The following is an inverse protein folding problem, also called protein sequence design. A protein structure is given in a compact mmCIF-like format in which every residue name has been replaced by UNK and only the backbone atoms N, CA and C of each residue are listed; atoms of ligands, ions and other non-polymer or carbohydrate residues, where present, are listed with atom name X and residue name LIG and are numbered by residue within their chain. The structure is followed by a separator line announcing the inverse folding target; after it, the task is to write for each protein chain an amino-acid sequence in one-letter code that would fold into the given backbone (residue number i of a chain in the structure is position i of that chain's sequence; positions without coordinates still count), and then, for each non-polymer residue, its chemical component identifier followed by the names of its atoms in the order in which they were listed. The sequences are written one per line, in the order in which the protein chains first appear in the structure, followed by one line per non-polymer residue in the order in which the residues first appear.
data_IF_657276519738
#
_entry.id   IF_657276519738
#
_cell.length_a   1.000
_cell.length_b   1.000
_cell.length_c   1.000
_cell.angle_alpha   90.00
_cell.angle_beta   90.00
_cell.angle_gamma   90.00
#
_symmetry.space_group_name_H-M   'P 1'
#
loop_
_entity.id
_entity.type
_entity.pdbx_description
1 polymer ?
#
# COMPACT_ATOMS: atom_id res chain seq x y z
N UNK A 1 18.78 9.81 8.38
CA UNK A 1 17.58 10.01 7.34
C UNK A 1 16.33 9.47 8.02
N UNK A 2 15.62 10.35 8.45
CA UNK A 2 14.29 9.56 9.00
C UNK A 2 13.52 8.70 7.93
N UNK A 3 13.35 7.66 8.19
CA UNK A 3 11.95 6.68 7.07
C UNK A 3 10.95 7.30 7.52
N UNK A 4 10.26 8.02 6.50
CA UNK A 4 8.93 8.65 6.59
C UNK A 4 8.04 7.68 6.76
N UNK A 5 8.17 6.37 6.83
CA UNK A 5 6.76 5.87 6.51
C UNK A 5 5.88 4.96 7.69
N UNK A 6 7.31 5.80 8.69
CA UNK A 6 5.94 5.93 10.27
C UNK A 6 5.18 7.29 10.64
N UNK A 7 5.72 8.40 9.66
CA UNK A 7 5.23 9.88 9.71
C UNK A 7 3.89 9.76 10.02
N UNK A 8 2.51 8.97 9.37
CA UNK A 8 1.64 8.77 9.62
C UNK A 8 0.39 8.44 10.55
N UNK A 9 1.68 7.38 11.97
CA UNK A 9 1.17 6.76 12.49
C UNK A 9 2.37 7.90 14.05
N UNK A 10 3.09 8.61 13.73
CA UNK A 10 3.64 8.85 14.81
C UNK A 10 3.34 10.53 15.43
N UNK A 11 2.85 10.17 16.43
CA UNK A 11 1.94 11.64 17.31
C UNK A 11 2.83 12.79 16.63
N UNK A 12 4.20 13.05 16.75
CA UNK A 12 4.29 14.23 16.61
C UNK A 12 4.75 14.32 15.00
N UNK A 13 4.56 13.64 14.19
CA UNK A 13 4.97 13.47 12.41
C UNK A 13 3.32 13.40 11.81
N UNK A 14 2.40 12.84 12.53
CA UNK A 14 1.10 13.01 12.06
C UNK A 14 0.81 14.32 11.17
N UNK A 15 0.48 15.43 12.17
CA UNK A 15 0.26 16.51 11.52
C UNK A 15 1.27 16.91 10.74
N UNK A 16 2.62 16.87 10.30
CA UNK A 16 3.61 17.24 9.02
C UNK A 16 2.66 16.31 7.67
N UNK A 17 2.79 14.80 8.32
CA UNK A 17 2.74 14.20 7.32
C UNK A 17 1.09 14.86 6.14
N UNK A 18 0.02 15.05 6.96
CA UNK A 18 -1.47 15.49 6.32
C UNK A 18 -0.87 16.75 5.83
N UNK A 19 -0.24 17.70 6.10
CA UNK A 19 -0.07 18.99 5.70
C UNK A 19 0.79 18.74 4.59
N UNK A 20 2.17 17.86 4.43
CA UNK A 20 2.58 17.84 3.64
C UNK A 20 1.75 17.31 2.39
N UNK A 21 1.02 15.99 2.59
CA UNK A 21 0.06 15.14 1.23
C UNK A 21 -0.93 16.54 1.09
N UNK A 22 -1.56 17.39 1.75
CA UNK A 22 -2.14 18.50 0.93
C UNK A 22 -1.35 19.46 0.24
N UNK A 23 -0.15 19.92 0.78
CA UNK A 23 0.19 20.88 -0.22
C UNK A 23 0.67 20.06 -1.41
N UNK A 24 1.33 18.74 -1.37
CA UNK A 24 2.04 17.98 -2.88
C UNK A 24 0.60 17.90 -3.54
N UNK A 25 -0.91 17.48 -3.19
CA UNK A 25 -1.89 16.92 -3.46
C UNK A 25 -2.36 18.65 -4.59
N UNK A 26 -2.33 19.12 -4.06
CA UNK A 26 -2.83 20.84 -4.24
C UNK A 26 -1.68 21.26 -5.53
N UNK A 27 -0.34 21.38 -5.36
CA UNK A 27 0.17 21.33 -6.37
C UNK A 27 0.12 20.54 -7.62
N UNK A 28 0.26 19.21 -7.46
CA UNK A 28 -0.34 18.29 -8.70
C UNK A 28 -1.73 18.88 -9.25
N UNK A 29 -2.33 18.66 -8.67
CA UNK A 29 -3.91 19.53 -8.82
C UNK A 29 -4.01 20.28 -9.57
N UNK A 30 -3.30 21.37 -9.53
CA UNK A 30 -3.07 22.85 -9.90
C UNK A 30 -2.66 22.92 -11.49
N UNK A 31 -1.93 21.44 -11.19
CA UNK A 31 -1.06 21.82 -12.75
C UNK A 31 -1.72 20.23 -13.65
N UNK A 32 -2.82 20.24 -13.33
CA UNK A 32 -3.76 18.78 -14.21
C UNK A 32 -3.38 17.80 -13.52
N UNK A 33 -2.72 16.99 -13.02
CA UNK A 33 -2.53 15.77 -12.70
C UNK A 33 -3.04 15.46 -11.33
N UNK A 34 -3.67 14.14 -11.90
CA UNK A 34 -4.48 13.42 -10.66
C UNK A 34 -3.31 13.07 -9.69
N UNK A 35 -3.11 12.93 -8.57
CA UNK A 35 -2.96 12.57 -7.29
C UNK A 35 -3.09 11.58 -6.74
N UNK A 36 -2.20 10.47 -6.52
CA UNK A 36 -2.53 9.02 -5.69
C UNK A 36 -1.99 9.12 -4.64
N UNK A 37 -1.89 8.67 -3.23
CA UNK A 37 -1.77 8.63 -2.38
C UNK A 37 -1.19 7.20 -2.26
N UNK A 38 0.38 6.50 -1.92
CA UNK A 38 0.67 5.32 -1.82
C UNK A 38 0.33 5.02 -0.50
N UNK A 39 -0.46 3.85 0.32
CA UNK A 39 -0.16 3.38 1.56
C UNK A 39 0.81 2.58 1.81
N UNK A 40 2.16 3.03 2.67
CA UNK A 40 2.95 1.92 2.93
C UNK A 40 2.49 1.06 3.71
N UNK A 41 3.35 0.21 4.11
CA UNK A 41 3.29 -1.38 4.74
C UNK A 41 3.66 -1.27 6.21
N UNK A 42 2.78 -1.90 7.16
CA UNK A 42 3.54 -1.91 8.95
C UNK A 42 5.36 -2.64 8.31
N UNK A 43 5.78 -2.23 9.24
CA UNK A 43 7.39 -3.41 9.42
C UNK A 43 6.36 -5.12 9.82
N UNK A 44 7.50 -5.57 9.40
CA UNK A 44 7.60 -6.79 9.38
C UNK A 44 7.58 -7.42 11.11
N UNK A 45 8.37 -6.32 12.23
CA UNK A 45 8.14 -6.49 13.43
C UNK A 45 7.59 -5.83 13.88
N UNK A 46 6.13 -4.66 13.11
CA UNK A 46 5.05 -3.85 14.17
C UNK A 46 4.04 -4.38 13.26
N UNK A 47 3.66 -5.24 13.19
CA UNK A 47 2.17 -5.66 12.53
C UNK A 47 1.31 -4.56 12.57
N UNK A 48 1.33 -4.19 14.23
CA UNK A 48 -0.13 -2.87 14.38
C UNK A 48 -0.37 -2.00 13.42
N UNK A 49 1.12 -1.43 12.72
CA UNK A 49 1.19 0.23 12.32
C UNK A 49 0.01 -0.01 11.53
N UNK A 50 -0.40 -1.03 10.52
CA UNK A 50 -1.32 -1.09 9.88
C UNK A 50 -2.60 -0.37 9.87
N UNK A 51 -3.48 -0.64 10.96
CA UNK A 51 -4.21 0.05 11.38
C UNK A 51 -4.26 1.21 11.35
N UNK A 52 -3.27 2.13 12.21
CA UNK A 52 -2.68 3.67 11.83
C UNK A 52 -2.56 4.18 10.58
N UNK A 53 -1.55 3.27 9.77
CA UNK A 53 -1.83 3.54 8.74
C UNK A 53 -2.79 4.07 7.44
N UNK A 54 -4.06 2.70 7.51
CA UNK A 54 -4.63 2.71 6.66
C UNK A 54 -5.91 3.54 7.47
N UNK A 55 -6.04 4.32 8.92
CA UNK A 55 -6.81 4.98 8.91
C UNK A 55 -6.41 6.05 8.71
N UNK A 56 -5.08 6.70 9.00
CA UNK A 56 -4.41 7.71 8.15
C UNK A 56 -4.57 8.24 6.83
N UNK A 57 -3.60 6.99 5.73
CA UNK A 57 -3.57 7.25 4.63
C UNK A 57 -5.13 7.51 4.43
N UNK A 58 -6.46 7.19 4.59
CA UNK A 58 -7.86 7.00 4.48
C UNK A 58 -8.09 8.51 4.42
N UNK A 59 -8.06 9.15 5.82
CA UNK A 59 -8.31 10.45 6.01
C UNK A 59 -7.13 11.58 4.97
N UNK A 60 -6.34 11.50 4.95
CA UNK A 60 -5.79 11.98 4.04
C UNK A 60 -6.05 12.25 2.67
N UNK A 61 -6.91 11.08 2.19
CA UNK A 61 -6.89 10.90 0.45
C UNK A 61 -8.40 11.41 0.51
N UNK A 62 -9.58 11.68 1.59
CA UNK A 62 -10.76 11.30 1.59
C UNK A 62 -10.80 13.13 1.98
N UNK A 63 -9.81 13.93 2.58
CA UNK A 63 -9.62 15.06 2.80
C UNK A 63 -8.96 15.92 1.61
N UNK A 64 -8.44 15.61 0.74
CA UNK A 64 -7.74 15.92 -0.46
C UNK A 64 -8.24 15.83 -1.84
N UNK A 65 -9.39 14.67 -1.96
CA UNK A 65 -9.54 14.17 -3.09
C UNK A 65 -8.42 13.64 -3.61
N UNK A 66 -8.01 12.62 -3.32
CA UNK A 66 -6.43 11.70 -3.76
C UNK A 66 -6.91 10.34 -3.74
N UNK A 67 -7.07 9.31 -4.63
CA UNK A 67 -7.16 7.95 -4.63
C UNK A 67 -6.02 7.56 -3.82
N UNK A 68 -6.24 6.52 -2.93
CA UNK A 68 -5.54 5.71 -1.75
C UNK A 68 -5.56 4.24 -2.82
N UNK A 69 -4.16 3.98 -2.64
CA UNK A 69 -3.68 2.61 -3.40
C UNK A 69 -3.32 1.64 -1.98
N UNK A 70 -4.29 0.45 -1.42
CA UNK A 70 -3.98 -0.01 -0.21
C UNK A 70 -2.69 -0.91 -0.12
N UNK A 71 -1.76 -0.59 -0.14
CA UNK A 71 -0.74 -1.65 -1.14
C UNK A 71 -0.38 -2.11 0.58
N UNK A 72 -0.20 -1.27 1.63
CA UNK A 72 -0.31 -1.60 3.20
C UNK A 72 -0.82 -2.98 3.46
N UNK A 73 -2.38 -3.00 3.27
CA UNK A 73 -3.70 -3.38 3.58
C UNK A 73 -3.59 -4.89 2.68
N UNK A 74 -3.06 -4.73 1.41
CA UNK A 74 -2.72 -6.09 1.15
C UNK A 74 -1.79 -7.06 1.37
N UNK A 75 -0.28 -6.45 1.94
CA UNK A 75 0.96 -6.95 3.04
C UNK A 75 -0.28 -7.58 3.78
N UNK A 76 -0.67 -7.05 5.12
CA UNK A 76 -1.62 -7.53 5.85
C UNK A 76 -2.60 -8.69 5.33
N UNK A 77 -2.84 -8.71 4.38
CA UNK A 77 -3.91 -9.80 4.01
C UNK A 77 -3.15 -10.81 3.09
N UNK A 78 -2.28 -10.74 2.33
CA UNK A 78 -1.19 -12.27 2.03
C UNK A 78 -0.45 -12.40 3.61
N UNK A 79 -0.20 -12.34 4.14
CA UNK A 79 0.67 -12.45 5.73
C UNK A 79 -0.38 -13.29 6.48
N UNK A 80 -1.88 -12.80 6.68
CA UNK A 80 -2.86 -12.95 7.45
C UNK A 80 -3.17 -14.51 6.47
N UNK A 81 -2.84 -14.61 5.15
CA UNK A 81 -3.42 -16.01 4.40
C UNK A 81 -2.50 -16.81 4.51
N UNK A 82 -0.93 -16.50 4.56
CA UNK A 82 0.47 -17.16 4.65
C UNK A 82 1.11 -16.63 5.57
N UNK A 83 1.32 -16.96 6.84
CA UNK A 83 1.77 -16.32 7.64
C UNK A 83 3.80 -16.20 7.38
N UNK A 84 4.08 -17.10 7.02
CA UNK A 84 5.77 -17.75 6.33
C UNK A 84 6.06 -16.85 5.30
N UNK A 85 5.25 -16.11 4.83
CA UNK A 85 5.70 -15.15 3.23
C UNK A 85 6.93 -14.16 3.92
N UNK A 86 7.62 -14.22 2.78
CA UNK A 86 8.67 -13.27 3.29
C UNK A 86 8.65 -12.19 2.56
N UNK A 87 8.17 -11.27 2.70
CA UNK A 87 7.40 -9.82 1.97
C UNK A 87 8.46 -9.01 2.29
N UNK A 88 9.16 -9.09 3.15
CA UNK A 88 10.35 -7.83 3.73
C UNK A 88 11.48 -8.57 3.69
N UNK A 89 12.89 -7.46 2.84
CA UNK A 89 14.26 -7.59 3.54
C UNK A 89 14.26 -7.60 4.58
N UNK A 90 16.37 -8.41 4.73
CA UNK A 90 16.57 -8.28 6.27
C UNK A 90 16.25 -7.32 7.51
N UNK A 91 15.94 -6.12 6.55
CA UNK A 91 15.95 -4.79 7.53
C UNK A 91 14.47 -4.89 8.25
N UNK A 92 13.27 -5.78 7.78
CA UNK A 92 12.34 -6.15 8.14
C UNK A 92 10.75 -4.57 7.71
N UNK A 93 11.98 -3.72 6.60
CA UNK A 93 11.23 -2.41 6.33
C UNK A 93 11.09 -2.44 4.84
N UNK A 94 12.33 -2.67 4.16
CA UNK A 94 11.98 -2.44 2.92
C UNK A 94 11.69 -3.84 2.32
N UNK A 95 10.72 -4.06 0.87
CA UNK A 95 9.73 -5.33 0.88
C UNK A 95 10.89 -5.83 -0.39
N UNK A 96 10.92 -7.21 -0.20
CA UNK A 96 11.75 -8.07 -1.02
C UNK A 96 11.02 -7.98 -2.75
N UNK A 97 11.45 -9.05 -3.31
CA UNK A 97 11.01 -9.33 -4.72
C UNK A 97 9.55 -9.37 -4.55
N UNK A 98 8.91 -10.69 -3.40
CA UNK A 98 7.52 -10.89 -3.61
C UNK A 98 6.44 -9.66 -3.24
N UNK A 99 7.34 -8.63 -1.94
CA UNK A 99 6.14 -7.70 -1.16
C UNK A 99 6.33 -6.76 -2.46
N UNK A 100 7.47 -6.73 -3.38
CA UNK A 100 7.53 -5.44 -4.53
C UNK A 100 6.05 -5.84 -5.54
N UNK A 101 6.00 -7.47 -5.87
CA UNK A 101 5.39 -7.45 -6.60
C UNK A 101 3.93 -7.31 -6.68
N UNK A 102 3.86 -7.97 -4.89
CA UNK A 102 2.62 -7.25 -4.27
C UNK A 102 1.79 -5.99 -4.42
N UNK A 103 2.78 -5.22 -3.91
CA UNK A 103 2.67 -3.33 -4.30
C UNK A 103 2.07 -3.21 -5.53
N UNK A 104 2.91 -4.07 -6.99
CA UNK A 104 2.60 -3.26 -8.16
C UNK A 104 1.22 -4.43 -8.82
N UNK A 105 0.90 -5.48 -8.24
CA UNK A 105 -0.33 -5.83 -8.54
C UNK A 105 -1.49 -4.83 -7.88
N UNK A 106 -1.30 -4.27 -6.29
CA UNK A 106 -2.35 -3.61 -5.56
C UNK A 106 -2.48 -1.99 -6.63
N UNK A 107 -1.17 -2.14 -6.99
CA UNK A 107 -1.41 -1.02 -8.02
C UNK A 107 -2.21 -1.06 -9.30
N UNK A 108 -1.77 -1.65 -9.70
CA UNK A 108 -2.76 -2.63 -10.83
C UNK A 108 -4.24 -2.25 -10.74
N UNK A 109 -4.47 -3.18 -9.62
CA UNK A 109 -5.81 -3.45 -9.64
C UNK A 109 -6.64 -1.91 -8.97
N UNK A 110 -5.80 -0.96 -8.32
CA UNK A 110 -6.45 0.10 -7.66
C UNK A 110 -6.68 1.50 -9.12
N UNK A 111 -5.51 1.31 -9.93
CA UNK A 111 -5.69 1.98 -11.11
C UNK A 111 -6.61 1.59 -12.34
N UNK A 112 -6.32 0.60 -12.44
CA UNK A 112 -6.95 0.00 -14.05
C UNK A 112 -8.55 -0.72 -13.35
N UNK A 113 -8.94 -0.71 -12.32
CA UNK A 113 -9.80 -1.60 -11.54
C UNK A 113 -10.44 -2.53 -12.18
N UNK A 114 -9.34 -2.97 -12.42
CA UNK A 114 -8.94 -5.20 -12.91
C UNK A 114 -8.41 -5.97 -12.03
N UNK A 115 -9.11 -7.29 -12.20
CA UNK A 115 -8.06 -8.27 -11.27
C UNK A 115 -6.38 -8.38 -11.37
N UNK A 116 -5.44 -8.14 -10.60
CA UNK A 116 -4.57 -9.18 -11.61
C UNK A 116 -4.34 -10.31 -11.19
N UNK A 117 -5.44 -10.84 -11.17
CA UNK A 117 -5.22 -12.54 -10.80
C UNK A 117 -5.25 -13.29 -12.60
N UNK A 118 -4.02 -13.83 -12.76
CA UNK A 118 -4.02 -14.24 -13.91
C UNK A 118 -3.04 -13.51 -14.81
N UNK A 119 -2.46 -12.75 -14.34
CA UNK A 119 -1.45 -12.06 -15.42
C UNK A 119 -0.49 -12.63 -15.41
N UNK A 120 -0.09 -13.25 -16.65
CA UNK A 120 1.29 -13.86 -17.10
C UNK A 120 2.77 -13.43 -16.53
N UNK A 121 2.64 -11.92 -16.30
CA UNK A 121 4.10 -11.58 -15.77
C UNK A 121 4.04 -11.86 -14.32
N UNK A 122 5.22 -12.46 -13.90
CA UNK A 122 5.46 -13.12 -12.45
C UNK A 122 6.63 -12.74 -11.68
N UNK A 123 6.93 -11.48 -12.13
CA UNK A 123 8.56 -11.52 -11.81
C UNK A 123 9.49 -12.29 -11.75
N UNK A 124 9.14 -13.60 -12.13
CA UNK A 124 10.23 -14.69 -12.15
C UNK A 124 9.47 -15.37 -10.55
N UNK A 125 8.66 -14.87 -10.15
CA UNK A 125 8.30 -16.10 -8.62
C UNK A 125 7.97 -17.03 -8.97
N UNK A 126 7.74 -18.05 -8.35
CA UNK A 126 6.56 -19.11 -8.72
C UNK A 126 5.54 -19.14 -8.88
N UNK A 127 4.89 -19.32 -9.34
CA UNK A 127 3.42 -19.30 -10.39
C UNK A 127 2.42 -19.54 -8.61
N UNK A 128 2.58 -20.58 -8.06
CA UNK A 128 1.47 -20.56 -7.01
C UNK A 128 1.55 -19.13 -6.47
N UNK A 129 2.19 -19.19 -5.97
CA UNK A 129 3.07 -17.59 -4.95
C UNK A 129 2.51 -16.33 -5.50
N UNK A 130 3.04 -16.39 -6.97
CA UNK A 130 2.34 -15.03 -7.48
C UNK A 130 1.10 -15.25 -7.91
N UNK A 131 0.28 -16.34 -8.18
CA UNK A 131 -1.75 -15.85 -8.16
C UNK A 131 -1.41 -15.26 -6.85
N UNK A 132 -1.35 -16.23 -5.72
CA UNK A 132 -1.57 -15.81 -3.89
C UNK A 132 -1.50 -14.45 -3.92
N UNK A 133 0.23 -13.80 -4.54
CA UNK A 133 -0.39 -12.30 -4.10
C UNK A 133 -0.98 -11.01 -5.37
N UNK A 134 -0.86 -12.03 -5.90
CA UNK A 134 -2.23 -10.77 -6.67
C UNK A 134 -4.09 -11.33 -6.65
N UNK A 135 -4.20 -12.42 -6.08
CA UNK A 135 -5.36 -12.63 -5.36
C UNK A 135 -5.58 -11.98 -3.81
N UNK A 136 -4.41 -11.91 -3.02
CA UNK A 136 -4.32 -10.87 -2.03
C UNK A 136 -4.38 -9.59 -2.63
N UNK A 137 -3.60 -9.00 -3.54
CA UNK A 137 -3.99 -7.91 -3.79
C UNK A 137 -5.45 -7.12 -4.08
N UNK A 138 -5.76 -7.71 -5.33
CA UNK A 138 -7.54 -7.37 -5.65
C UNK A 138 -8.15 -7.61 -4.52
N UNK A 139 -8.17 -8.54 -3.44
CA UNK A 139 -8.86 -8.61 -2.44
C UNK A 139 -8.96 -7.41 -1.34
N UNK A 140 -7.42 -6.92 -1.33
CA UNK A 140 -7.27 -5.81 -0.48
C UNK A 140 -8.11 -4.65 -1.15
N UNK A 141 -8.19 -4.57 -2.63
CA UNK A 141 -8.64 -3.31 -2.71
C UNK A 141 -10.19 -3.12 -3.25
N UNK A 142 -10.49 -4.50 -3.07
CA UNK A 142 -11.90 -5.06 -3.24
C UNK A 142 -12.97 -4.22 -1.89
N UNK A 143 -12.14 -4.93 -0.95
CA UNK A 143 -12.51 -4.26 0.71
C UNK A 143 -11.95 -3.10 0.75
N UNK A 144 -10.92 -2.29 1.14
CA UNK A 144 -10.76 -1.22 0.66
C UNK A 144 -11.60 -0.32 0.44
N UNK A 145 -12.39 -0.24 -1.30
CA UNK A 145 -13.07 0.47 -1.90
C UNK A 145 -14.44 -0.24 -1.79
N UNK A 146 -15.16 -0.93 -0.73
CA UNK A 146 -16.14 -1.58 -0.50
C UNK A 146 -17.00 -0.42 0.21
N UNK A 147 -18.12 -0.20 -0.46
CA UNK A 147 -19.28 0.97 0.40
C UNK A 147 -19.89 0.59 1.82
#
# INVERSE_FOLDING_TARGET
MMDCSQCPVHPQLQPVFHETARKHVQTLQKNGVRPVLFMSWAYKDKPDMINGLAEQYTIAGNANDALVIPAGLAFAKAISRRSDLELYETDKRHPSLAGTYLAACTVFATLFRKSPVGLAYTAGLNPELATMLQSAAWDAVQEYFKP
#
